data_IF_654218233305
#
_entry.id   IF_654218233305
#
_cell.length_a   1.000
_cell.length_b   1.000
_cell.length_c   1.000
_cell.angle_alpha   90.00
_cell.angle_beta   90.00
_cell.angle_gamma   90.00
#
_symmetry.space_group_name_H-M   'P 1'
#
loop_
_entity.id
_entity.type
_entity.pdbx_description
1 polymer ?
#
# COMPACT_ATOMS: atom_id res chain seq x y z
N UNK A 1 16.88 -32.98 -8.48
CA UNK A 1 15.87 -31.62 -8.60
C UNK A 1 14.73 -31.14 -7.66
N UNK A 2 15.10 -30.36 -7.36
CA UNK A 2 14.28 -29.63 -6.09
C UNK A 2 12.61 -29.54 -6.57
N UNK A 3 12.13 -30.00 -5.79
CA UNK A 3 10.19 -30.01 -5.74
C UNK A 3 9.97 -28.64 -6.26
N UNK A 4 10.50 -27.44 -5.28
CA UNK A 4 10.43 -26.21 -5.80
C UNK A 4 10.74 -25.97 -6.98
N UNK A 5 12.09 -26.00 -7.55
CA UNK A 5 12.13 -25.53 -8.74
C UNK A 5 10.79 -26.29 -9.88
N UNK A 6 11.04 -27.41 -9.95
CA UNK A 6 9.82 -28.20 -11.03
C UNK A 6 8.54 -27.64 -10.89
N UNK A 7 8.11 -26.97 -10.02
CA UNK A 7 6.66 -27.05 -9.81
C UNK A 7 6.80 -25.19 -10.27
N UNK A 8 7.58 -24.29 -9.97
CA UNK A 8 7.81 -23.21 -10.85
C UNK A 8 8.18 -23.08 -11.87
N UNK A 9 8.83 -23.77 -12.54
CA UNK A 9 9.32 -24.21 -13.93
C UNK A 9 7.64 -24.49 -14.76
N UNK A 10 7.07 -25.46 -13.79
CA UNK A 10 5.58 -25.93 -15.13
C UNK A 10 4.84 -24.50 -14.21
N UNK A 11 4.64 -23.70 -13.81
CA UNK A 11 3.35 -22.82 -13.72
C UNK A 11 4.09 -21.76 -14.69
N UNK A 12 5.26 -21.41 -15.01
CA UNK A 12 5.81 -20.67 -15.60
C UNK A 12 5.86 -20.85 -16.64
N UNK A 13 5.86 -22.00 -17.28
CA UNK A 13 5.56 -22.63 -18.72
C UNK A 13 4.11 -22.27 -19.26
N UNK A 14 3.27 -22.88 -18.27
CA UNK A 14 1.99 -23.08 -18.47
C UNK A 14 1.44 -21.47 -18.07
N UNK A 15 1.90 -20.54 -18.05
CA UNK A 15 1.00 -19.05 -17.44
C UNK A 15 1.74 -18.15 -18.24
N UNK A 16 2.80 -18.26 -18.61
CA UNK A 16 3.72 -17.57 -19.01
C UNK A 16 3.89 -15.98 -18.09
N UNK A 17 4.12 -16.52 -17.29
CA UNK A 17 4.75 -15.94 -16.05
C UNK A 17 5.90 -14.52 -16.63
N UNK A 18 5.74 -14.38 -15.89
CA UNK A 18 6.84 -12.81 -16.22
C UNK A 18 7.22 -11.85 -14.77
N UNK A 19 8.49 -12.32 -14.43
CA UNK A 19 9.15 -11.36 -12.94
C UNK A 19 10.28 -12.50 -12.58
N UNK A 20 9.87 -12.55 -11.04
CA UNK A 20 10.93 -13.14 -10.25
C UNK A 20 10.19 -13.46 -9.37
N UNK A 21 10.99 -14.98 -8.74
CA UNK A 21 10.41 -15.63 -7.82
C UNK A 21 11.58 -15.80 -6.99
N UNK A 22 11.76 -16.10 -5.51
CA UNK A 22 13.07 -16.19 -4.76
C UNK A 22 12.10 -17.64 -3.44
N UNK A 23 12.44 -18.26 -3.05
CA UNK A 23 12.19 -19.07 -1.61
C UNK A 23 13.47 -19.17 -0.89
N UNK A 24 13.21 -18.69 -0.14
CA UNK A 24 13.93 -18.48 0.99
C UNK A 24 13.43 -19.99 2.51
N UNK A 25 14.75 -20.79 2.78
CA UNK A 25 13.88 -22.28 3.63
C UNK A 25 15.22 -21.68 4.98
N UNK A 26 15.13 -21.22 6.21
CA UNK A 26 16.48 -21.61 7.25
C UNK A 26 17.19 -21.00 7.17
N UNK A 27 16.90 -19.52 6.20
CA UNK A 27 18.16 -18.48 5.90
C UNK A 27 18.96 -18.65 4.66
N UNK A 28 18.53 -19.75 3.85
CA UNK A 28 19.32 -19.99 2.52
C UNK A 28 18.26 -20.11 1.54
N UNK A 29 18.86 -19.79 0.38
CA UNK A 29 17.74 -19.73 -0.77
C UNK A 29 17.97 -20.84 -1.34
N UNK A 30 16.70 -21.61 -1.29
CA UNK A 30 16.66 -23.16 -1.65
C UNK A 30 15.68 -23.03 -3.44
N UNK A 31 15.42 -21.51 -3.42
CA UNK A 31 15.26 -21.17 -5.24
C UNK A 31 15.29 -19.44 -5.33
N UNK A 32 15.68 -19.37 -6.37
CA UNK A 32 15.22 -17.92 -6.98
C UNK A 32 15.82 -18.34 -8.99
N UNK A 33 14.65 -17.68 -9.45
CA UNK A 33 13.93 -17.22 -11.23
C UNK A 33 13.67 -16.22 -11.39
N UNK A 34 14.49 -15.64 -12.36
CA UNK A 34 13.64 -14.06 -13.03
C UNK A 34 13.25 -15.14 -14.55
N UNK A 35 12.08 -14.15 -14.77
CA UNK A 35 11.23 -14.75 -16.36
C UNK A 35 10.63 -13.64 -17.34
N UNK A 36 10.93 -13.89 -18.10
CA UNK A 36 10.38 -12.71 -19.18
C UNK A 36 10.83 -11.39 -18.98
N UNK A 37 10.13 -10.33 -19.73
CA UNK A 37 10.73 -9.48 -19.36
C UNK A 37 10.28 -7.76 -18.55
N UNK A 38 10.76 -7.48 -18.03
CA UNK A 38 10.86 -5.85 -16.93
C UNK A 38 10.04 -4.98 -17.91
N UNK A 39 10.96 -4.30 -18.66
CA UNK A 39 10.42 -3.85 -19.93
C UNK A 39 9.92 -4.19 -21.80
N UNK A 40 8.19 -4.53 -21.42
CA UNK A 40 8.14 -4.91 -22.86
C UNK A 40 8.06 -4.42 -23.95
N UNK A 41 8.40 -2.69 -23.79
CA UNK A 41 8.88 -1.62 -24.98
C UNK A 41 10.57 -2.09 -25.55
N UNK A 42 11.19 -2.24 -24.24
CA UNK A 42 12.71 -1.90 -24.62
C UNK A 42 13.19 -2.90 -24.75
N UNK A 43 12.68 -4.24 -24.35
CA UNK A 43 13.02 -5.85 -24.39
C UNK A 43 14.02 -5.92 -23.30
N UNK A 44 13.75 -5.33 -22.18
CA UNK A 44 14.29 -5.69 -21.10
C UNK A 44 14.03 -6.59 -20.41
N UNK A 45 14.41 -7.62 -20.21
CA UNK A 45 14.99 -9.07 -19.86
C UNK A 45 14.49 -8.19 -17.88
N UNK A 46 13.82 -9.54 -17.11
CA UNK A 46 13.98 -9.78 -15.80
C UNK A 46 15.07 -10.38 -15.20
N UNK A 47 15.75 -9.26 -14.09
CA UNK A 47 16.87 -9.69 -13.26
C UNK A 47 16.38 -10.43 -12.06
N UNK A 48 17.17 -10.84 -11.31
CA UNK A 48 16.68 -11.12 -9.64
C UNK A 48 16.79 -9.96 -8.81
N UNK A 49 17.32 -9.01 -9.49
CA UNK A 49 17.45 -7.55 -8.85
C UNK A 49 16.49 -6.46 -9.68
N UNK A 50 15.58 -7.23 -10.70
CA UNK A 50 14.55 -6.32 -10.43
C UNK A 50 13.54 -5.53 -10.31
N UNK A 51 13.78 -4.29 -9.92
CA UNK A 51 12.55 -3.20 -8.62
C UNK A 51 11.10 -3.58 -9.14
N UNK A 52 10.04 -4.10 -8.57
CA UNK A 52 9.09 -3.71 -8.86
C UNK A 52 7.85 -2.67 -8.02
N UNK A 53 6.89 -2.16 -8.57
CA UNK A 53 6.17 -1.66 -7.50
C UNK A 53 5.42 -2.91 -6.86
N UNK A 54 5.03 -2.83 -5.41
CA UNK A 54 4.70 -4.06 -4.47
C UNK A 54 3.28 -3.97 -4.20
N UNK A 55 2.81 -2.73 -5.06
CA UNK A 55 1.32 -1.95 -4.61
C UNK A 55 0.41 -2.24 -3.51
N UNK A 56 -0.12 -2.89 -2.69
CA UNK A 56 -0.44 -3.24 -1.18
C UNK A 56 0.35 -4.18 -0.64
N UNK A 57 1.16 -4.50 -1.21
CA UNK A 57 2.25 -5.01 -0.58
C UNK A 57 2.80 -3.99 0.75
N UNK A 58 3.07 -2.88 0.47
CA UNK A 58 3.60 -1.81 0.90
C UNK A 58 2.92 -1.74 2.61
N UNK A 59 1.45 -1.84 2.65
CA UNK A 59 0.54 -1.72 3.92
C UNK A 59 1.25 -2.54 4.95
N UNK A 60 1.78 -3.55 4.89
CA UNK A 60 2.60 -4.11 5.98
C UNK A 60 3.43 -3.07 6.46
N UNK A 61 4.38 -2.40 5.39
CA UNK A 61 5.22 -1.85 6.43
C UNK A 61 4.49 -0.75 7.10
N UNK A 62 3.70 -0.09 6.41
CA UNK A 62 2.79 1.65 7.25
C UNK A 62 2.69 0.82 8.15
N UNK A 63 1.70 -0.41 8.51
CA UNK A 63 1.26 -0.82 9.94
C UNK A 63 2.26 -1.06 10.73
N UNK A 64 3.15 -1.91 10.36
CA UNK A 64 4.49 -1.77 11.33
C UNK A 64 5.12 -0.77 11.50
N UNK A 65 5.34 0.59 11.04
CA UNK A 65 5.38 1.73 11.55
C UNK A 65 4.41 2.56 12.41
N UNK A 66 3.30 2.54 11.92
CA UNK A 66 2.45 2.64 13.00
C UNK A 66 2.22 1.88 14.46
N UNK A 67 2.91 0.96 14.09
CA UNK A 67 2.46 -0.19 15.43
C UNK A 67 3.70 0.34 16.79
N UNK A 68 5.06 0.82 15.92
CA UNK A 68 5.79 1.07 16.50
C UNK A 68 5.70 2.62 16.98
N UNK A 69 5.12 3.69 16.64
CA UNK A 69 4.95 4.44 17.18
C UNK A 69 3.56 4.10 18.07
N UNK A 70 3.20 3.42 18.11
CA UNK A 70 2.45 2.69 19.41
C UNK A 70 2.93 2.48 20.73
N UNK A 71 4.11 1.19 20.63
CA UNK A 71 4.95 0.91 21.19
C UNK A 71 5.98 2.20 21.84
N UNK A 72 6.09 3.16 21.42
CA UNK A 72 7.00 4.27 21.77
C UNK A 72 6.09 5.18 22.33
N UNK A 73 4.66 4.54 22.80
CA UNK A 73 3.98 6.09 23.51
C UNK A 73 3.86 7.26 22.36
N UNK A 74 3.72 6.97 21.53
CA UNK A 74 3.70 8.44 20.83
C UNK A 74 2.13 8.31 20.37
N UNK A 75 1.72 7.06 19.90
CA UNK A 75 0.00 6.86 18.93
C UNK A 75 -0.81 5.74 19.85
N UNK A 76 -1.95 5.86 20.24
CA UNK A 76 -2.55 4.54 20.51
C UNK A 76 -3.85 4.20 19.45
N UNK A 77 -3.99 3.18 19.77
CA UNK A 77 -4.69 2.28 18.93
C UNK A 77 -6.37 3.24 18.81
N UNK A 78 -6.69 3.40 20.07
CA UNK A 78 -8.18 4.92 20.13
C UNK A 78 -7.90 6.05 19.96
N UNK A 79 -6.51 6.43 19.70
CA UNK A 79 -6.27 7.76 18.66
C UNK A 79 -7.09 8.41 17.68
N UNK A 80 -8.30 9.64 17.98
CA UNK A 80 -8.72 9.33 16.59
C UNK A 80 -7.94 10.04 15.44
N UNK A 81 -8.24 9.50 14.06
CA UNK A 81 -7.51 9.76 13.12
C UNK A 81 -7.46 11.38 12.82
N UNK A 82 -8.49 11.95 13.12
CA UNK A 82 -8.25 13.40 13.16
C UNK A 82 -7.73 14.21 13.74
N UNK A 83 -7.22 13.36 15.16
CA UNK A 83 -5.89 13.95 16.10
C UNK A 83 -4.35 14.00 15.06
N UNK A 84 -4.42 13.29 14.15
CA UNK A 84 -2.89 13.05 13.09
C UNK A 84 -2.96 13.73 12.20
N UNK A 85 -4.07 14.08 11.92
CA UNK A 85 -4.61 13.96 10.05
C UNK A 85 -4.92 15.74 9.91
N UNK A 86 -5.20 16.60 11.42
CA UNK A 86 -6.24 17.37 11.09
C UNK A 86 -7.35 17.34 10.78
N UNK A 87 -8.13 18.56 11.00
CA UNK A 87 -9.70 18.76 10.68
C UNK A 87 -9.88 19.08 9.01
N UNK A 88 -9.18 18.98 8.40
CA UNK A 88 -9.73 19.55 6.88
C UNK A 88 -9.63 18.05 5.86
N UNK A 89 -10.31 17.39 6.39
CA UNK A 89 -10.75 15.81 5.56
C UNK A 89 -12.59 15.75 6.57
N UNK A 90 -13.06 16.40 5.96
CA UNK A 90 -14.50 16.52 6.54
C UNK A 90 -15.21 15.05 6.63
N UNK A 91 -15.07 13.96 5.00
CA UNK A 91 -15.24 12.93 4.73
C UNK A 91 -14.69 11.52 5.69
N UNK A 92 -13.73 12.16 6.40
CA UNK A 92 -13.10 11.25 7.55
C UNK A 92 -14.26 11.53 8.97
N UNK A 93 -14.88 10.23 9.28
CA UNK A 93 -15.54 10.06 10.08
C UNK A 93 -15.13 10.58 11.66
N UNK A 94 -15.28 11.32 12.75
CA UNK A 94 -14.56 12.22 13.58
C UNK A 94 -14.81 11.17 14.82
N UNK A 95 -15.27 9.73 14.76
CA UNK A 95 -15.03 8.91 15.23
C UNK A 95 -14.22 7.52 14.86
N UNK A 96 -13.55 8.00 13.60
CA UNK A 96 -12.82 6.93 12.83
C UNK A 96 -11.31 6.90 13.77
N UNK A 97 -10.64 5.73 14.31
CA UNK A 97 -9.94 5.56 15.04
C UNK A 97 -8.27 5.26 14.48
N UNK A 98 -7.09 5.10 14.89
CA UNK A 98 -5.99 4.08 14.32
C UNK A 98 -6.40 2.59 13.95
N UNK A 99 -7.08 2.23 15.14
CA UNK A 99 -7.40 0.99 15.25
C UNK A 99 -8.39 0.54 13.69
N UNK A 100 -9.15 1.31 13.72
CA UNK A 100 -10.62 1.17 12.44
C UNK A 100 -9.61 1.34 10.82
N UNK A 101 -8.20 2.40 11.00
CA UNK A 101 -7.91 2.14 9.93
C UNK A 101 -7.11 1.10 9.54
N UNK A 102 -6.06 0.33 10.36
CA UNK A 102 -5.47 -0.55 10.51
C UNK A 102 -6.47 -2.11 10.57
N UNK A 103 -7.25 -1.76 11.02
CA UNK A 103 -7.88 -3.02 10.40
C UNK A 103 -9.21 -3.32 9.63
N UNK A 104 -9.14 -2.35 8.50
CA UNK A 104 -9.48 -1.98 7.39
C UNK A 104 -11.11 -1.67 7.81
N UNK A 105 -11.78 -1.28 8.88
CA UNK A 105 -13.07 -1.06 9.65
C UNK A 105 -13.61 0.43 9.41
N UNK A 106 -12.61 1.20 8.96
CA UNK A 106 -12.78 2.82 8.97
C UNK A 106 -14.06 3.08 8.58
N UNK A 107 -14.25 2.62 7.41
CA UNK A 107 -15.65 3.03 6.52
C UNK A 107 -15.15 4.02 5.38
N UNK A 108 -13.89 4.46 5.39
CA UNK A 108 -14.04 5.92 4.66
C UNK A 108 -13.92 5.29 3.54
N UNK A 109 -14.34 6.40 2.58
CA UNK A 109 -14.56 6.15 0.84
C UNK A 109 -13.57 5.99 0.23
N UNK A 110 -13.60 5.40 -0.68
CA UNK A 110 -12.64 4.81 -1.79
C UNK A 110 -12.25 5.61 -3.01
N UNK A 111 -11.34 5.58 -3.90
CA UNK A 111 -11.09 5.83 -4.76
C UNK A 111 -11.10 4.99 -5.75
N UNK A 112 -10.91 3.58 -5.33
CA UNK A 112 -10.47 2.61 -6.10
C UNK A 112 -11.69 1.47 -5.13
N UNK A 113 -13.08 1.52 -5.53
CA UNK A 113 -13.63 0.73 -5.48
C UNK A 113 -13.99 -1.48 -5.35
N UNK A 114 -13.34 -1.73 -4.66
CA UNK A 114 -12.92 -3.35 -4.75
C UNK A 114 -14.54 -3.98 -5.49
N UNK A 115 -15.29 -3.60 -4.73
CA UNK A 115 -16.44 -4.13 -4.44
C UNK A 115 -17.37 -3.94 -5.96
N UNK A 116 -16.75 -3.16 -6.99
CA UNK A 116 -17.70 -2.37 -7.73
C UNK A 116 -17.59 -3.44 -9.00
N UNK A 117 -16.58 -4.32 -8.93
CA UNK A 117 -16.01 -4.95 -10.27
C UNK A 117 -15.56 -4.47 -11.56
N UNK A 118 -14.76 -3.43 -11.51
CA UNK A 118 -13.71 -2.92 -12.12
C UNK A 118 -12.76 -3.63 -12.93
N UNK A 119 -13.23 -3.17 -14.83
CA UNK A 119 -12.29 -4.05 -15.11
C UNK A 119 -10.98 -3.65 -15.27
N UNK A 120 -9.93 -4.19 -15.21
CA UNK A 120 -8.29 -3.95 -15.26
C UNK A 120 -7.68 -2.63 -16.35
N UNK A 121 -8.87 -2.20 -16.98
CA UNK A 121 -8.56 -1.61 -18.11
C UNK A 121 -9.42 0.39 -17.62
N UNK A 122 -10.10 -0.26 -16.36
CA UNK A 122 -10.92 1.02 -15.75
C UNK A 122 -9.85 1.85 -15.28
N UNK A 123 -10.21 3.47 -15.62
CA UNK A 123 -9.43 4.77 -14.92
C UNK A 123 -9.95 4.83 -13.97
N UNK A 124 -9.76 4.47 -12.44
CA UNK A 124 -10.09 4.82 -11.23
C UNK A 124 -9.72 6.38 -10.70
N UNK A 125 -8.78 7.12 -11.07
CA UNK A 125 -8.41 7.39 -10.60
C UNK A 125 -9.08 9.17 -10.52
N UNK A 126 -9.36 9.90 -9.49
CA UNK A 126 -9.89 10.99 -9.93
C UNK A 126 -8.72 12.40 -10.20
N UNK A 127 -7.73 11.97 -10.04
CA UNK A 127 -6.69 13.03 -10.59
C UNK A 127 -5.60 11.95 -11.14
N UNK A 128 -4.66 12.59 -11.74
CA UNK A 128 -3.77 12.45 -12.75
C UNK A 128 -2.43 11.70 -11.83
N UNK A 129 -1.39 10.89 -11.88
CA UNK A 129 -1.23 10.38 -10.83
C UNK A 129 0.26 10.89 -10.89
N UNK A 130 0.57 11.95 -11.64
CA UNK A 130 2.02 12.73 -11.56
C UNK A 130 1.60 13.98 -10.24
N UNK A 131 -0.21 13.94 -9.59
CA UNK A 131 -0.07 14.93 -8.61
C UNK A 131 0.40 14.00 -6.91
N UNK A 132 0.42 12.43 -7.38
CA UNK A 132 0.34 11.80 -6.28
C UNK A 132 2.01 11.44 -6.11
N UNK A 133 2.79 12.19 -5.49
CA UNK A 133 4.02 12.76 -5.26
C UNK A 133 4.19 12.68 -4.03
N UNK A 134 3.26 13.29 -3.34
CA UNK A 134 3.24 13.25 -1.34
C UNK A 134 2.09 12.74 -1.03
N UNK A 135 2.28 12.06 0.54
CA UNK A 135 1.14 12.33 1.21
C UNK A 135 -0.07 12.60 0.61
N UNK A 136 -0.11 13.95 0.91
CA UNK A 136 -0.67 15.14 0.58
C UNK A 136 -1.68 15.17 -0.47
N UNK A 137 -0.81 14.51 -1.13
CA UNK A 137 -1.40 14.63 -2.76
C UNK A 137 -2.68 13.36 -2.92
N UNK A 138 -2.42 12.46 -2.02
CA UNK A 138 -3.52 11.55 -1.84
C UNK A 138 -4.94 11.97 -0.94
N UNK A 139 -4.80 12.81 -0.44
CA UNK A 139 -6.11 13.55 0.21
C UNK A 139 -7.08 14.33 -0.66
N UNK A 140 -6.19 14.59 -1.72
CA UNK A 140 -7.18 15.11 -2.83
C UNK A 140 -8.00 13.92 -3.88
N UNK A 141 -7.76 12.90 -3.70
CA UNK A 141 -8.24 11.56 -3.99
C UNK A 141 -9.18 11.00 -3.02
N UNK A 142 -9.59 11.32 -1.60
CA UNK A 142 -10.45 11.23 -0.78
C UNK A 142 -11.52 11.97 -1.40
N UNK A 143 -12.01 12.96 -1.70
CA UNK A 143 -13.00 13.92 -2.18
C UNK A 143 -13.51 12.86 -2.46
N UNK A 144 -14.68 13.23 -2.55
CA UNK A 144 -16.51 12.68 -3.35
C UNK A 144 -16.74 11.68 -2.96
N UNK A 145 -16.01 10.82 -2.03
CA UNK A 145 -15.98 9.64 -2.09
C UNK A 145 -17.09 9.44 -0.41
N UNK A 146 -17.98 9.40 -0.75
CA UNK A 146 -18.81 9.27 1.19
C UNK A 146 -18.54 7.54 1.89
N UNK A 147 -18.79 8.12 3.05
CA UNK A 147 -18.45 6.79 3.79
C UNK A 147 -19.03 6.21 3.30
N UNK A 148 -19.09 4.50 3.61
CA UNK A 148 -19.54 3.36 3.05
C UNK A 148 -20.24 2.63 3.98
N UNK A 149 -19.88 2.70 5.55
CA UNK A 149 -20.50 2.62 6.81
C UNK A 149 -20.02 2.99 7.96
N UNK A 150 -20.48 3.26 9.18
CA UNK A 150 -20.13 3.70 10.20
C UNK A 150 -18.78 2.81 10.79
N UNK A 151 -17.98 3.82 11.50
CA UNK A 151 -16.45 3.11 11.52
C UNK A 151 -16.64 2.19 12.72
N UNK A 152 -15.94 1.19 12.83
CA UNK A 152 -16.17 0.08 13.55
C UNK A 152 -17.30 -1.11 13.18
N UNK A 153 -18.01 -1.28 11.84
CA UNK A 153 -19.30 -1.81 12.03
C UNK A 153 -18.64 -2.99 11.50
N UNK A 154 -18.14 -2.97 10.46
CA UNK A 154 -17.77 -4.60 9.38
C UNK A 154 -16.37 -4.07 8.83
N UNK A 155 -15.50 -5.31 8.65
CA UNK A 155 -14.04 -5.14 7.80
C UNK A 155 -15.09 -4.30 5.74
N UNK A 156 -13.98 -3.79 6.14
CA UNK A 156 -13.85 -3.44 4.35
C UNK A 156 -12.63 -3.04 3.78
N UNK A 157 -11.81 -3.49 2.93
CA UNK A 157 -10.78 -3.33 2.68
C UNK A 157 -10.28 -1.68 1.50
N UNK A 158 -9.59 -0.94 2.32
CA UNK A 158 -10.01 0.20 1.44
C UNK A 158 -8.38 0.95 1.54
N UNK A 159 -8.51 1.42 0.59
CA UNK A 159 -6.55 2.51 0.36
C UNK A 159 -6.86 3.50 0.87
N UNK A 160 -7.66 3.98 0.78
CA UNK A 160 -7.92 5.23 1.51
C UNK A 160 -7.24 5.28 2.91
N UNK A 161 -7.54 4.59 3.54
CA UNK A 161 -7.44 4.26 4.96
C UNK A 161 -5.86 4.19 5.21
N UNK A 162 -5.49 3.46 4.40
CA UNK A 162 -3.79 3.41 4.79
C UNK A 162 -2.65 4.40 4.20
N UNK A 163 -3.38 5.47 3.14
CA UNK A 163 -3.20 6.46 2.93
C UNK A 163 -2.80 7.34 4.06
N UNK A 164 -4.33 7.76 4.63
CA UNK A 164 -4.38 8.88 5.49
C UNK A 164 -3.48 8.26 7.06
N UNK A 165 -3.10 6.92 7.23
CA UNK A 165 -2.56 6.84 8.44
C UNK A 165 -0.75 7.28 8.20
N UNK A 166 -0.22 7.63 7.24
CA UNK A 166 0.98 8.00 7.02
C UNK A 166 1.36 9.57 7.32
N UNK A 167 0.21 10.59 7.13
CA UNK A 167 0.63 11.72 7.52
C UNK A 167 1.71 12.03 8.80
N UNK A 168 2.70 12.91 8.54
CA UNK A 168 3.27 13.27 9.50
C UNK A 168 2.79 14.47 10.43
N UNK A 169 1.95 13.52 11.00
CA UNK A 169 1.19 14.22 12.13
C UNK A 169 2.33 15.18 13.11
N UNK A 170 1.89 16.45 13.13
CA UNK A 170 2.80 17.33 14.01
C UNK A 170 3.30 17.12 15.27
N UNK A 171 4.09 15.48 15.90
CA UNK A 171 3.84 15.36 17.17
C UNK A 171 5.51 14.22 16.93
N UNK A 172 6.46 15.44 16.71
CA UNK A 172 8.09 15.00 16.35
C UNK A 172 8.87 15.75 15.30
N UNK A 173 10.07 15.67 15.40
CA UNK A 173 10.83 16.16 14.57
C UNK A 173 10.81 15.79 13.12
N UNK A 174 10.82 16.50 12.47
CA UNK A 174 10.64 16.40 10.64
C UNK A 174 11.78 14.94 10.57
N UNK A 175 10.96 14.50 9.98
CA UNK A 175 11.65 13.15 9.42
C UNK A 175 12.39 13.46 8.71
N UNK A 176 13.58 14.07 8.46
CA UNK A 176 14.73 14.26 7.33
C UNK A 176 15.31 13.21 7.14
N UNK A 177 14.94 12.25 6.62
CA UNK A 177 15.68 11.39 6.10
C UNK A 177 16.05 11.90 4.43
N UNK A 178 17.43 12.10 4.37
CA UNK A 178 18.22 12.50 3.46
C UNK A 178 17.61 12.08 2.10
N UNK A 179 16.86 13.29 1.51
CA UNK A 179 17.36 13.59 -0.14
C UNK A 179 17.29 12.39 -0.93
N UNK A 180 17.27 11.68 -1.83
CA UNK A 180 17.60 10.39 -1.92
C UNK A 180 16.88 9.38 -2.50
N UNK A 181 15.63 8.80 -1.39
CA UNK A 181 14.61 7.51 -1.54
C UNK A 181 13.12 7.39 -1.82
N UNK A 182 12.60 8.76 -0.96
CA UNK A 182 11.34 8.59 -0.59
C UNK A 182 10.96 8.13 -2.03
N UNK A 183 10.96 8.43 -3.20
CA UNK A 183 10.06 8.46 -4.57
C UNK A 183 9.28 6.66 -4.78
N UNK A 184 9.98 5.89 -4.07
CA UNK A 184 9.74 4.70 -3.94
C UNK A 184 8.72 4.18 -3.27
N UNK A 185 8.58 4.44 -1.96
CA UNK A 185 7.42 4.58 -0.95
C UNK A 185 6.30 4.93 -1.56
N UNK A 186 6.12 5.91 -1.52
CA UNK A 186 4.72 7.03 -2.57
C UNK A 186 4.07 6.40 -3.60
N UNK A 187 4.10 5.08 -3.66
CA UNK A 187 3.42 4.10 -5.03
C UNK A 187 1.91 3.64 -4.76
N UNK A 188 1.99 3.34 -3.20
CA UNK A 188 1.56 2.32 -2.76
C UNK A 188 0.33 2.70 -1.53
N UNK A 189 0.31 4.07 -1.38
CA UNK A 189 -1.27 4.59 -1.22
C UNK A 189 -1.89 4.60 -2.63
#
# INVERSE_FOLDING_TARGET
MSVVRDVVESVVAETGFTGVVRVDRAGEVEFAGAYGLADRRHGIANRLDTRFAIASGTKGLTALTVVSLIEQGLLGLDTRARAVLGDDLPLIGAEVTVEHLLAHRSGIGDYTDEDAGHAITDHVLPVSVHRLDSAEGYLAVLDGHPAKFPAGERFGYRNAGQCSALQDGGVGPRWEGRQGSTSALNRSC
#
